data_IF_521582008446
#
_entry.id   IF_521582008446
#
_cell.length_a   1.000
_cell.length_b   1.000
_cell.length_c   1.000
_cell.angle_alpha   90.00
_cell.angle_beta   90.00
_cell.angle_gamma   90.00
#
_symmetry.space_group_name_H-M   'P 1'
#
loop_
_entity.id
_entity.type
_entity.pdbx_description
1 polymer ?
#
# COMPACT_ATOMS: atom_id res chain seq x y z
N UNK A 1 12.57 -15.07 4.70
CA UNK A 1 12.21 -14.39 3.02
C UNK A 1 10.60 -14.54 3.16
N UNK A 2 9.94 -13.69 3.96
CA UNK A 2 8.35 -14.02 3.35
C UNK A 2 8.06 -13.74 2.14
N UNK A 3 7.52 -14.87 1.40
CA UNK A 3 6.72 -14.90 0.40
C UNK A 3 5.72 -14.90 0.12
N UNK A 4 4.74 -13.60 0.21
CA UNK A 4 3.46 -13.36 0.05
C UNK A 4 2.74 -14.38 -1.43
N UNK A 5 2.07 -14.97 -1.07
CA UNK A 5 1.66 -15.98 -1.80
C UNK A 5 -0.06 -16.17 -1.32
N UNK A 6 -1.15 -16.75 -2.62
CA UNK A 6 -2.56 -16.47 -2.32
C UNK A 6 -2.61 -17.37 -1.01
N UNK A 7 -3.52 -17.04 -0.44
CA UNK A 7 -4.02 -17.72 0.62
C UNK A 7 -3.21 -16.69 2.19
N UNK A 8 -2.29 -16.07 2.18
CA UNK A 8 -1.80 -15.69 2.86
C UNK A 8 -1.81 -14.24 3.57
N UNK A 9 -2.40 -14.13 4.67
CA UNK A 9 -3.24 -12.89 5.27
C UNK A 9 -1.87 -12.03 5.95
N UNK A 10 -1.60 -11.40 5.50
CA UNK A 10 -0.65 -10.48 6.47
C UNK A 10 -1.33 -8.86 7.04
N UNK A 11 -0.89 -8.44 7.82
CA UNK A 11 -1.03 -7.12 9.21
C UNK A 11 0.07 -6.09 8.73
N UNK A 12 -0.68 -4.79 8.66
CA UNK A 12 0.51 -3.60 8.19
C UNK A 12 1.57 -3.86 9.26
N UNK A 13 1.75 -4.12 10.54
CA UNK A 13 2.52 -3.72 10.96
C UNK A 13 3.95 -5.14 10.84
N UNK A 14 3.02 -6.07 10.10
CA UNK A 14 4.41 -7.04 9.81
C UNK A 14 4.94 -6.63 8.16
N UNK A 15 4.19 -5.58 7.56
CA UNK A 15 4.86 -4.62 6.44
C UNK A 15 6.21 -3.78 7.15
N UNK A 16 5.54 -2.28 8.17
CA UNK A 16 6.05 -1.70 8.29
C UNK A 16 7.23 -2.50 8.73
N UNK A 17 7.62 -3.63 9.95
CA UNK A 17 8.64 -4.03 10.20
C UNK A 17 9.46 -4.45 9.03
N UNK A 18 9.37 -5.57 8.57
CA UNK A 18 9.94 -6.00 6.83
C UNK A 18 10.54 -4.73 6.42
N UNK A 19 9.87 -3.52 6.53
CA UNK A 19 10.30 -2.61 6.11
C UNK A 19 11.40 -1.61 6.52
N UNK A 20 11.08 -1.62 8.15
CA UNK A 20 11.84 -1.05 8.56
C UNK A 20 13.88 -1.69 8.92
N UNK A 21 13.74 -2.82 8.58
CA UNK A 21 14.49 -3.31 8.68
C UNK A 21 15.71 -3.05 7.41
N UNK A 22 14.88 -2.31 6.47
CA UNK A 22 15.67 -2.44 5.40
C UNK A 22 15.57 -0.51 4.57
N UNK A 23 15.17 -0.18 5.31
CA UNK A 23 14.20 1.44 4.97
C UNK A 23 14.49 2.45 6.22
N UNK A 24 14.98 3.50 5.70
CA UNK A 24 14.84 4.36 6.64
C UNK A 24 13.62 4.98 7.48
N UNK A 25 13.39 5.19 8.63
CA UNK A 25 12.26 5.49 9.39
C UNK A 25 11.41 6.67 8.65
N UNK A 26 11.91 7.55 8.35
CA UNK A 26 11.80 8.89 7.23
C UNK A 26 10.89 8.36 5.62
N UNK A 27 10.93 7.04 5.30
CA UNK A 27 10.56 6.43 3.61
C UNK A 27 9.63 5.17 4.29
N UNK A 28 9.32 5.21 5.68
CA UNK A 28 8.22 4.19 5.92
C UNK A 28 6.68 5.08 5.63
N UNK A 29 5.75 4.25 5.29
CA UNK A 29 4.07 5.10 4.99
C UNK A 29 3.30 4.93 6.53
N UNK A 30 3.10 6.32 6.51
CA UNK A 30 2.47 6.44 7.68
C UNK A 30 0.30 5.95 7.55
N UNK A 31 0.52 5.82 6.38
CA UNK A 31 -0.85 5.16 6.15
C UNK A 31 -0.55 3.82 4.97
N UNK A 32 -1.63 2.86 5.45
CA UNK A 32 -1.35 1.74 4.64
C UNK A 32 -2.96 1.62 4.32
N UNK A 33 -3.26 0.52 3.26
CA UNK A 33 -4.74 0.56 2.85
C UNK A 33 -4.50 -0.73 1.64
N UNK A 34 -4.85 -2.12 1.89
CA UNK A 34 -5.43 -3.37 1.29
C UNK A 34 -6.26 -3.30 0.49
N UNK A 35 -6.36 -3.38 -1.09
CA UNK A 35 -7.55 -3.58 -1.61
C UNK A 35 -7.23 -5.03 -2.63
N UNK A 36 -8.27 -5.12 -2.67
CA UNK A 36 -8.53 -6.41 -3.21
C UNK A 36 -8.15 -6.11 -5.00
N UNK A 37 -8.51 -4.92 -5.61
CA UNK A 37 -8.61 -4.76 -6.74
C UNK A 37 -8.03 -3.53 -7.01
N UNK A 38 -6.88 -3.23 -7.77
CA UNK A 38 -6.34 -1.27 -8.17
C UNK A 38 -7.09 -1.00 -9.07
N UNK A 39 -7.74 0.28 -9.25
CA UNK A 39 -8.09 1.35 -10.17
C UNK A 39 -6.67 1.09 -11.71
N UNK A 40 -7.17 0.09 -12.59
CA UNK A 40 -6.28 0.41 -13.48
C UNK A 40 -6.82 0.69 -14.95
N UNK A 41 -5.99 1.47 -15.62
CA UNK A 41 -6.78 2.00 -17.20
C UNK A 41 -6.84 0.49 -18.02
N UNK A 42 -7.69 0.51 -19.04
CA UNK A 42 -8.14 -0.22 -19.91
C UNK A 42 -6.58 -0.85 -20.29
N UNK A 43 -5.16 -0.57 -20.13
CA UNK A 43 -3.94 -1.11 -20.84
C UNK A 43 -3.24 -1.76 -18.77
N UNK A 44 -4.02 -2.01 -17.91
CA UNK A 44 -3.57 -2.82 -17.28
C UNK A 44 -3.20 -1.93 -16.01
N UNK A 45 -2.67 -0.66 -16.20
CA UNK A 45 -1.98 0.67 -16.08
C UNK A 45 -2.17 0.86 -14.38
N UNK A 46 -1.50 1.03 -13.38
CA UNK A 46 -2.33 1.30 -12.20
C UNK A 46 -2.82 2.89 -12.43
N UNK A 47 -4.02 3.79 -11.84
CA UNK A 47 -4.75 5.24 -12.24
C UNK A 47 -3.68 5.20 -11.01
N UNK A 48 -2.16 6.22 -10.37
CA UNK A 48 -1.80 6.71 -9.49
C UNK A 48 -2.84 7.75 -9.20
N UNK A 49 -2.83 8.72 -9.84
CA UNK A 49 -3.99 10.04 -9.72
C UNK A 49 -5.41 9.88 -8.91
N UNK A 50 -6.27 8.46 -9.26
CA UNK A 50 -7.42 8.02 -8.66
C UNK A 50 -7.36 7.40 -7.26
N UNK A 51 -5.80 6.41 -7.24
CA UNK A 51 -5.37 6.54 -5.71
C UNK A 51 -5.13 7.56 -4.96
N UNK A 52 -4.35 8.34 -5.44
CA UNK A 52 -3.95 9.72 -4.34
C UNK A 52 -5.13 10.13 -4.21
N UNK A 53 -6.56 10.29 -4.98
CA UNK A 53 -7.52 11.33 -4.67
C UNK A 53 -8.34 10.19 -3.57
N UNK A 54 -8.23 9.10 -3.68
CA UNK A 54 -8.79 8.15 -2.98
C UNK A 54 -8.08 8.12 -1.71
N UNK A 55 -6.99 7.80 -1.37
CA UNK A 55 -6.01 8.57 0.00
C UNK A 55 -6.20 9.40 0.82
N UNK A 56 -6.78 10.57 0.18
CA UNK A 56 -6.70 12.10 0.65
C UNK A 56 -8.12 12.24 0.93
N UNK A 57 -8.72 11.50 0.89
CA UNK A 57 -10.46 11.46 0.80
C UNK A 57 -10.47 10.68 2.00
N UNK A 58 -10.27 9.56 1.69
CA UNK A 58 -9.99 8.42 3.19
C UNK A 58 -9.12 8.92 4.46
N UNK A 59 -8.27 9.18 4.22
CA UNK A 59 -7.50 9.95 5.01
C UNK A 59 -7.47 11.66 5.56
N UNK A 60 -7.90 12.31 4.84
CA UNK A 60 -8.53 13.64 5.13
C UNK A 60 -6.95 15.01 5.14
N UNK A 61 -6.52 14.29 4.45
CA UNK A 61 -5.11 15.11 3.66
C UNK A 61 -4.88 16.22 3.19
N UNK A 62 -5.97 17.06 3.46
CA UNK A 62 -6.11 18.29 2.86
C UNK A 62 -5.48 19.32 3.66
#
# INVERSE_FOLDING_TARGET
MSILGEGITVIEEEIVRDCGDKLPDSHLPWYMKFFRNFPVTPLGKAQKPKMHEMSIKKWRLE
#
